data_IF_537241419293
#
_entry.id   IF_537241419293
#
_cell.length_a   1.000
_cell.length_b   1.000
_cell.length_c   1.000
_cell.angle_alpha   90.00
_cell.angle_beta   90.00
_cell.angle_gamma   90.00
#
_symmetry.space_group_name_H-M   'P 1'
#
loop_
_entity.id
_entity.type
_entity.pdbx_description
1 polymer ?
#
# COMPACT_ATOMS: atom_id res chain seq x y z
N UNK A 1 -14.88 -10.40 -2.44
CA UNK A 1 -14.60 -9.12 -3.57
C UNK A 1 -14.67 -8.20 -3.27
N UNK A 2 -15.81 -7.16 -2.77
CA UNK A 2 -15.66 -5.68 -2.75
C UNK A 2 -15.20 -5.05 -1.77
N UNK A 3 -14.84 -6.43 -0.03
CA UNK A 3 -13.61 -6.07 1.03
C UNK A 3 -11.98 -6.20 0.38
N UNK A 4 -11.67 -6.90 -0.49
CA UNK A 4 -10.37 -7.02 -0.69
C UNK A 4 -10.25 -5.94 -1.86
N UNK A 5 -10.80 -5.65 -2.29
CA UNK A 5 -10.71 -4.24 -3.34
C UNK A 5 -10.64 -2.88 -2.42
N UNK A 6 -11.66 -2.92 -1.55
CA UNK A 6 -11.47 -1.96 -0.39
C UNK A 6 -10.28 -1.77 0.22
N UNK A 7 -10.00 -2.84 0.80
CA UNK A 7 -8.54 -3.25 1.83
C UNK A 7 -7.66 -2.66 0.70
N UNK A 8 -7.68 -3.23 -0.26
CA UNK A 8 -6.36 -2.63 -1.52
C UNK A 8 -6.13 -1.34 -1.41
N UNK A 9 -7.62 -0.37 -1.37
CA UNK A 9 -7.59 0.91 -1.81
C UNK A 9 -7.17 1.77 -0.78
N UNK A 10 -7.79 0.89 0.49
CA UNK A 10 -6.91 1.98 1.44
C UNK A 10 -5.48 1.81 2.00
N UNK A 11 -4.52 -0.10 1.79
CA UNK A 11 -3.39 0.07 2.03
C UNK A 11 -2.52 1.13 0.81
N UNK A 12 -3.44 1.11 -0.48
CA UNK A 12 -2.59 2.07 -1.56
C UNK A 12 -2.81 3.67 -1.28
N UNK A 13 -3.91 3.78 -0.49
CA UNK A 13 -4.19 5.42 -0.04
C UNK A 13 -3.23 5.42 1.11
N UNK A 14 -2.60 4.43 2.08
CA UNK A 14 -2.07 4.86 3.34
C UNK A 14 -0.63 4.60 2.98
N UNK A 15 0.26 4.27 1.55
CA UNK A 15 1.21 4.28 1.47
C UNK A 15 1.28 5.63 0.20
N UNK A 16 0.48 6.05 -0.04
CA UNK A 16 0.61 7.48 -1.26
C UNK A 16 0.65 8.46 -0.25
N UNK A 17 -0.24 8.37 1.13
CA UNK A 17 -0.13 9.38 1.75
C UNK A 17 1.33 10.04 2.79
N UNK A 18 2.30 8.52 2.93
CA UNK A 18 3.78 8.70 3.50
C UNK A 18 4.35 9.29 2.77
N UNK A 19 4.18 8.40 1.21
CA UNK A 19 5.27 9.25 0.11
C UNK A 19 5.17 11.06 -0.49
N UNK A 20 3.53 11.11 -0.17
CA UNK A 20 3.19 12.79 -0.55
C UNK A 20 3.71 13.24 0.77
N UNK A 21 3.55 13.30 2.32
CA UNK A 21 4.35 13.83 2.69
C UNK A 21 5.34 14.22 2.56
N UNK A 22 6.48 13.32 2.40
CA UNK A 22 8.12 13.31 2.09
C UNK A 22 8.05 14.13 0.94
N UNK A 23 7.64 13.98 -0.18
CA UNK A 23 7.73 14.66 -1.48
C UNK A 23 7.26 15.98 -0.92
N UNK A 24 6.03 16.65 -0.38
CA UNK A 24 5.83 18.03 0.15
C UNK A 24 6.95 18.51 0.96
N UNK A 25 7.18 17.51 1.67
CA UNK A 25 8.53 18.39 2.91
C UNK A 25 9.69 18.36 2.06
N UNK A 26 10.05 17.73 0.54
CA UNK A 26 11.55 17.85 0.00
C UNK A 26 12.83 17.37 0.85
N UNK A 27 11.63 16.49 1.47
CA UNK A 27 12.52 14.83 2.11
C UNK A 27 12.31 13.80 1.44
N UNK A 28 13.47 12.39 1.76
CA UNK A 28 13.41 11.45 2.28
C UNK A 28 12.23 11.34 3.23
N UNK A 29 11.40 10.37 3.27
CA UNK A 29 10.76 9.81 4.25
C UNK A 29 11.52 9.04 5.39
N UNK A 30 11.48 9.46 6.76
CA UNK A 30 12.61 8.90 7.59
C UNK A 30 12.43 7.38 7.47
N UNK A 31 13.42 6.65 8.15
CA UNK A 31 14.01 5.40 8.21
C UNK A 31 12.22 4.28 9.03
N UNK A 32 11.63 5.04 9.78
CA UNK A 32 10.35 4.59 10.45
C UNK A 32 9.00 4.65 9.15
N UNK A 33 9.34 5.44 8.60
CA UNK A 33 8.47 5.84 7.19
C UNK A 33 8.45 4.51 6.23
N UNK A 34 9.65 4.51 5.64
CA UNK A 34 10.76 3.57 4.69
C UNK A 34 10.31 1.99 5.16
N UNK A 35 10.21 1.59 6.70
CA UNK A 35 9.80 0.67 7.18
C UNK A 35 8.29 0.26 6.99
N UNK A 36 7.57 1.45 7.34
CA UNK A 36 5.94 1.20 7.21
C UNK A 36 5.31 0.94 5.84
N UNK A 37 6.22 1.53 4.81
CA UNK A 37 6.02 1.83 3.32
C UNK A 37 6.19 -0.32 2.84
N UNK A 38 7.15 -0.40 3.40
CA UNK A 38 7.81 -1.67 3.10
C UNK A 38 6.95 -2.48 3.76
N UNK A 39 6.42 -2.57 5.09
CA UNK A 39 5.44 -3.46 5.41
C UNK A 39 3.72 -3.49 4.67
N UNK A 40 3.83 -2.06 4.23
CA UNK A 40 2.55 -1.93 3.54
C UNK A 40 2.64 -2.63 2.01
N UNK A 41 3.55 -2.42 1.16
CA UNK A 41 4.34 -3.26 0.26
C UNK A 41 3.80 -4.42 0.15
N UNK A 42 4.67 -5.45 0.74
CA UNK A 42 3.93 -6.69 1.14
C UNK A 42 2.74 -6.77 1.20
N UNK A 43 1.63 -6.00 2.42
CA UNK A 43 0.85 -6.57 2.24
C UNK A 43 -0.32 -6.38 0.95
N UNK A 44 0.02 -5.13 0.51
CA UNK A 44 -0.76 -4.62 -0.66
C UNK A 44 -0.29 -5.73 -2.08
N UNK A 45 0.42 -6.54 -1.99
CA UNK A 45 1.24 -7.58 -3.12
C UNK A 45 0.26 -9.08 -2.50
N UNK A 46 0.30 -8.94 -1.79
CA UNK A 46 -0.66 -10.32 -0.99
C UNK A 46 -2.11 -9.85 -1.21
N UNK A 47 -2.58 -8.95 -1.22
CA UNK A 47 -3.74 -8.94 -1.33
C UNK A 47 -4.33 -8.49 -3.04
N UNK A 48 -3.53 -7.56 -3.70
CA UNK A 48 -3.33 -8.00 -5.05
C UNK A 48 -3.14 -9.43 -5.70
N UNK A 49 -2.48 -10.34 -5.30
CA UNK A 49 -2.28 -12.13 -5.37
C UNK A 49 -4.07 -12.26 -5.14
N UNK A 50 -4.84 -12.44 -4.01
CA UNK A 50 -5.82 -12.77 -3.64
C UNK A 50 -7.26 -12.00 -4.98
N UNK A 51 -6.68 -11.24 -5.24
CA UNK A 51 -7.82 -10.67 -5.96
C UNK A 51 -7.32 -11.13 -7.54
N UNK A 52 -6.05 -11.55 -7.88
CA UNK A 52 -5.81 -12.27 -9.18
C UNK A 52 -6.42 -13.58 -9.02
N UNK A 53 -6.14 -14.72 -8.40
CA UNK A 53 -6.70 -15.90 -8.32
C UNK A 53 -8.17 -16.10 -7.94
N UNK A 54 -9.11 -14.84 -7.53
CA UNK A 54 -10.41 -14.76 -7.53
C UNK A 54 -10.91 -13.89 -9.39
N UNK A 55 -9.87 -13.79 -10.25
CA UNK A 55 -10.53 -13.29 -11.24
C UNK A 55 -10.15 -14.18 -11.98
N UNK A 56 -9.12 -15.73 -11.75
CA UNK A 56 -9.15 -16.33 -12.59
C UNK A 56 -10.40 -17.51 -11.93
N UNK A 57 -10.74 -17.70 -11.43
CA UNK A 57 -12.16 -18.86 -10.82
C UNK A 57 -13.71 -18.79 -11.58
#
# INVERSE_FOLDING_TARGET
MDDYQALLDRLKTAQRELLTAAAKAKTLPSDGALRKIADLEVAIGAVEHLLDEDEEA
#
